data_IF_482384235473
#
_entry.id   IF_482384235473
#
_cell.length_a   1.000
_cell.length_b   1.000
_cell.length_c   1.000
_cell.angle_alpha   90.00
_cell.angle_beta   90.00
_cell.angle_gamma   90.00
#
_symmetry.space_group_name_H-M   'P 1'
#
loop_
_entity.id
_entity.type
_entity.pdbx_description
1 polymer ?
#
# COMPACT_ATOMS: atom_id res chain seq x y z
N UNK A 1 2.16 3.51 5.24
CA UNK A 1 1.23 4.32 4.65
C UNK A 1 1.48 5.65 4.13
N UNK A 2 2.39 6.61 4.76
CA UNK A 2 2.69 7.75 4.44
C UNK A 2 3.04 7.91 2.79
N UNK A 3 3.70 7.02 2.33
CA UNK A 3 4.38 7.00 1.21
C UNK A 3 3.07 6.60 0.10
N UNK A 4 1.99 5.75 0.05
CA UNK A 4 1.07 5.33 -0.51
C UNK A 4 0.28 6.65 -0.70
N UNK A 5 -0.43 7.02 0.13
CA UNK A 5 -1.25 7.98 0.16
C UNK A 5 -1.01 9.46 -0.35
N UNK A 6 0.22 9.65 -0.14
CA UNK A 6 0.96 10.78 -0.72
C UNK A 6 1.21 11.14 -2.05
N UNK A 7 1.75 9.70 -2.63
CA UNK A 7 1.89 9.64 -4.14
C UNK A 7 0.85 8.76 -5.19
N UNK A 8 -0.62 8.10 -4.52
CA UNK A 8 -1.36 8.10 -5.28
C UNK A 8 -1.88 8.95 -6.54
N UNK A 9 -1.93 10.48 -6.06
CA UNK A 9 -2.55 11.14 -7.06
C UNK A 9 -1.48 11.38 -8.18
N UNK A 10 -0.17 11.01 -8.24
CA UNK A 10 0.61 10.73 -9.30
C UNK A 10 1.02 9.49 -9.84
N UNK A 11 -0.02 8.64 -9.58
CA UNK A 11 0.23 6.82 -10.10
C UNK A 11 -0.98 6.66 -11.12
N UNK A 12 -0.79 6.43 -12.18
CA UNK A 12 -1.62 6.14 -13.14
C UNK A 12 -2.55 4.84 -12.72
N UNK A 13 -3.85 4.95 -13.07
CA UNK A 13 -4.77 4.01 -12.63
C UNK A 13 -4.28 2.51 -13.09
N UNK A 14 -4.18 1.40 -12.47
CA UNK A 14 -3.43 0.05 -13.17
C UNK A 14 -2.09 0.07 -13.11
N UNK A 15 -1.30 1.00 -12.50
CA UNK A 15 -0.03 1.38 -12.00
C UNK A 15 0.11 0.50 -10.63
N UNK A 16 1.54 0.63 -9.92
CA UNK A 16 2.22 0.22 -9.04
C UNK A 16 2.60 1.14 -7.90
N UNK A 17 2.64 1.11 -6.79
CA UNK A 17 3.67 1.47 -5.97
C UNK A 17 4.14 0.43 -5.44
N UNK A 18 5.54 0.77 -5.03
CA UNK A 18 6.87 -0.20 -4.68
C UNK A 18 7.24 0.30 -3.43
N UNK A 19 7.13 0.11 -2.19
CA UNK A 19 7.59 0.83 -0.91
C UNK A 19 9.35 -0.17 -0.91
N UNK A 20 9.73 0.12 -1.04
CA UNK A 20 10.98 -0.32 -0.57
C UNK A 20 11.51 0.38 0.91
N UNK A 21 11.35 -0.94 2.02
CA UNK A 21 11.79 -0.63 3.24
C UNK A 21 12.65 -2.08 3.27
N UNK A 22 14.02 -2.21 3.41
CA UNK A 22 14.61 -2.71 3.63
C UNK A 22 14.70 -3.18 5.22
N UNK A 23 14.60 -2.13 6.00
CA UNK A 23 15.01 -2.70 7.34
C UNK A 23 13.71 -2.88 8.00
N UNK A 24 12.29 -2.72 7.27
CA UNK A 24 11.02 -2.72 8.32
C UNK A 24 10.72 -4.32 8.11
N UNK A 25 10.63 -4.51 9.59
CA UNK A 25 10.54 -6.54 9.90
C UNK A 25 9.04 -6.30 10.43
N UNK A 26 7.99 -5.56 10.97
CA UNK A 26 7.08 -5.34 11.15
C UNK A 26 5.87 -4.42 10.66
N UNK A 27 4.72 -4.90 10.62
CA UNK A 27 3.76 -4.03 9.59
C UNK A 27 3.60 -2.47 10.75
N UNK A 28 3.37 -2.26 11.80
CA UNK A 28 3.25 -1.77 12.96
C UNK A 28 3.17 -2.14 14.39
N UNK A 29 4.09 -1.36 15.31
CA UNK A 29 3.68 -1.94 16.81
C UNK A 29 2.59 -1.31 17.60
N UNK A 30 1.94 -0.65 16.73
CA UNK A 30 0.16 0.18 17.54
C UNK A 30 -0.97 -0.92 16.95
N UNK A 31 -1.03 -0.63 16.04
CA UNK A 31 -1.86 -1.36 15.07
C UNK A 31 -1.56 -2.82 14.00
N UNK A 32 -0.84 -3.07 14.46
CA UNK A 32 -0.36 -4.92 14.01
C UNK A 32 -1.11 -6.13 14.69
N UNK A 33 -1.96 -5.98 15.63
CA UNK A 33 -2.66 -7.13 15.31
C UNK A 33 -4.02 -7.18 15.35
N UNK A 34 -4.39 -5.65 14.86
CA UNK A 34 -5.48 -5.52 13.94
C UNK A 34 -5.44 -5.52 12.25
N UNK A 35 -4.55 -5.01 11.75
CA UNK A 35 -3.53 -4.87 10.68
C UNK A 35 -3.76 -6.60 10.02
N UNK A 36 -3.54 -7.79 11.12
CA UNK A 36 -2.85 -9.02 10.59
C UNK A 36 -4.29 -9.53 10.63
N UNK A 37 -5.63 -8.87 11.23
CA UNK A 37 -7.31 -9.51 11.64
C UNK A 37 -7.80 -8.98 10.13
N UNK A 38 -7.34 -7.80 9.90
CA UNK A 38 -8.42 -7.11 8.65
C UNK A 38 -7.60 -7.14 6.88
N UNK A 39 -6.34 -6.70 7.64
CA UNK A 39 -5.10 -6.79 6.00
C UNK A 39 -5.39 -5.23 5.44
N UNK A 40 -4.93 -5.25 4.37
CA UNK A 40 -5.27 -3.41 3.60
C UNK A 40 -6.10 -3.57 2.37
N UNK A 41 -7.05 -2.65 3.03
CA UNK A 41 -8.30 -2.52 1.65
C UNK A 41 -8.72 -1.26 1.25
N UNK A 42 -9.47 -1.32 0.36
CA UNK A 42 -9.77 0.24 0.13
C UNK A 42 -10.42 0.60 1.09
N UNK A 43 -11.45 1.47 1.37
CA UNK A 43 -12.42 2.39 1.75
C UNK A 43 -14.07 1.54 1.68
N UNK A 44 -14.00 0.91 0.26
CA UNK A 44 -15.43 0.87 0.05
C UNK A 44 -15.84 -0.82 0.54
N UNK A 45 -14.36 -1.51 0.64
CA UNK A 45 -14.48 -3.10 1.30
C UNK A 45 -15.03 -2.99 2.78
N UNK A 46 -14.53 -1.87 3.09
CA UNK A 46 -15.20 -2.07 4.83
C UNK A 46 -16.51 -1.85 5.02
N UNK A 47 -17.25 -0.51 4.28
CA UNK A 47 -18.02 -0.26 4.35
C UNK A 47 -18.93 -0.92 3.27
N UNK A 48 -18.75 -2.18 2.61
CA UNK A 48 -19.77 -3.04 2.32
C UNK A 48 -20.16 -3.65 3.27
N UNK A 49 -19.26 -4.06 4.33
CA UNK A 49 -19.79 -4.85 5.27
C UNK A 49 -19.37 -4.06 6.57
N UNK A 50 -19.97 -3.06 7.08
CA UNK A 50 -19.71 -2.26 7.99
C UNK A 50 -19.81 -2.76 9.38
N UNK A 51 -20.69 -3.84 9.55
CA UNK A 51 -21.04 -4.41 10.80
C UNK A 51 -20.19 -5.25 10.94
N UNK A 52 -19.27 -6.35 10.30
CA UNK A 52 -18.52 -7.23 10.54
C UNK A 52 -16.95 -6.00 11.29
N UNK A 53 -16.77 -4.99 10.86
CA UNK A 53 -15.85 -4.73 10.81
C UNK A 53 -15.89 -2.81 12.06
N UNK A 54 -17.20 -2.64 12.32
CA UNK A 54 -17.44 -1.23 13.13
C UNK A 54 -16.78 -1.66 14.28
N UNK A 55 -15.69 -2.49 14.89
CA UNK A 55 -15.74 -2.79 16.44
C UNK A 55 -14.17 -2.46 15.90
N UNK A 56 -13.56 -2.32 14.70
CA UNK A 56 -11.93 -1.99 14.68
C UNK A 56 -11.52 -0.39 14.77
N UNK A 57 -10.95 -0.25 15.68
CA UNK A 57 -10.35 1.38 15.33
C UNK A 57 -10.58 1.51 14.52
N UNK A 58 -10.71 3.01 14.30
CA UNK A 58 -11.11 4.14 13.00
C UNK A 58 -10.01 4.64 12.77
N UNK A 59 -8.59 4.70 13.63
CA UNK A 59 -7.35 4.82 12.93
C UNK A 59 -6.66 3.54 12.23
N UNK A 60 -7.44 2.11 12.66
CA UNK A 60 -6.88 1.14 12.03
C UNK A 60 -7.06 1.33 10.85
N UNK A 61 -8.80 1.52 10.31
CA UNK A 61 -9.69 1.26 9.11
C UNK A 61 -8.47 2.62 8.63
N UNK A 62 -8.65 3.30 8.96
CA UNK A 62 -8.01 4.35 8.20
C UNK A 62 -6.31 3.97 8.07
N UNK A 63 -5.48 3.44 8.52
CA UNK A 63 -4.01 3.01 8.16
C UNK A 63 -4.31 1.72 6.83
N UNK A 64 -5.26 1.05 7.31
CA UNK A 64 -5.70 0.17 6.15
C UNK A 64 -5.82 0.49 4.84
N UNK A 65 -6.60 1.82 4.71
CA UNK A 65 -7.10 2.51 3.57
C UNK A 65 -6.31 3.31 2.94
N UNK A 66 -5.60 4.06 3.72
CA UNK A 66 -4.31 4.82 3.67
C UNK A 66 -3.18 4.46 2.61
N UNK A 67 -3.13 2.93 3.15
CA UNK A 67 -1.74 2.18 2.36
C UNK A 67 -2.27 1.34 1.27
N UNK A 68 -3.94 0.95 0.75
CA UNK A 68 -4.38 0.28 -0.23
C UNK A 68 -4.86 1.03 -1.00
N UNK A 69 -5.23 2.85 -0.90
CA UNK A 69 -5.60 3.82 -1.35
C UNK A 69 -6.86 3.67 -2.08
N UNK A 70 -7.67 3.96 -3.17
CA UNK A 70 -8.25 4.35 -3.87
C UNK A 70 -9.08 3.10 -4.02
N UNK A 71 -10.16 2.96 -5.07
CA UNK A 71 -10.90 1.95 -5.88
C UNK A 71 -12.76 1.99 -6.08
N UNK A 72 -12.93 0.73 -6.03
CA UNK A 72 -13.82 0.17 -6.38
C UNK A 72 -14.32 -1.42 -5.85
N UNK A 73 -15.62 -1.75 -5.35
CA UNK A 73 -16.32 -2.99 -5.11
C UNK A 73 -16.50 -3.04 -6.42
N UNK A 74 -16.75 -4.04 -7.20
CA UNK A 74 -17.43 -4.43 -8.51
C UNK A 74 -17.56 -5.95 -8.20
N UNK A 75 -18.79 -6.35 -8.16
CA UNK A 75 -19.83 -7.98 -8.03
C UNK A 75 -18.94 -8.62 -6.75
N UNK A 76 -18.90 -7.84 -5.64
CA UNK A 76 -18.36 -8.34 -4.25
C UNK A 76 -17.03 -8.86 -4.28
N UNK A 77 -16.16 -8.06 -5.74
CA UNK A 77 -14.48 -8.14 -5.82
C UNK A 77 -14.22 -7.20 -5.44
N UNK A 78 -12.74 -6.57 -4.91
CA UNK A 78 -11.80 -5.23 -4.40
C UNK A 78 -11.20 -4.97 -5.52
N UNK A 79 -11.23 -3.93 -6.28
CA UNK A 79 -10.75 -3.20 -7.01
C UNK A 79 -9.73 -2.11 -6.97
N UNK A 80 -8.69 -2.27 -6.52
CA UNK A 80 -7.83 -0.71 -6.11
C UNK A 80 -7.16 -0.37 -7.77
N UNK A 81 -7.39 1.34 -7.56
CA UNK A 81 -7.12 1.75 -8.44
C UNK A 81 -5.19 1.38 -8.86
N UNK A 82 -4.38 1.00 -7.72
CA UNK A 82 -3.20 0.85 -7.59
C UNK A 82 -2.54 -0.27 -7.19
N UNK A 83 -1.94 -0.67 -7.36
CA UNK A 83 -1.44 -2.24 -7.06
C UNK A 83 -0.42 -1.63 -5.72
N UNK A 84 -0.09 -2.33 -5.07
CA UNK A 84 0.47 -1.87 -3.79
C UNK A 84 1.72 -3.18 -3.25
N UNK A 85 3.02 -2.72 -3.62
CA UNK A 85 4.01 -4.15 -3.35
C UNK A 85 4.99 -3.42 -2.18
N UNK A 86 5.68 -4.56 -1.45
CA UNK A 86 6.38 -4.00 0.14
C UNK A 86 7.84 -5.19 -0.54
N UNK A 87 8.40 -4.23 -0.22
CA UNK A 87 9.96 -4.81 -0.60
C UNK A 87 10.64 -4.61 0.84
N UNK A 88 10.42 -5.22 1.73
CA UNK A 88 11.06 -4.94 3.50
C UNK A 88 11.35 -6.98 3.74
N UNK A 89 11.58 -7.22 4.74
CA UNK A 89 11.92 -7.80 5.43
C UNK A 89 10.72 -8.66 6.33
N UNK A 90 9.39 -8.36 5.92
CA UNK A 90 8.28 -8.93 5.98
C UNK A 90 7.82 -9.97 4.90
N UNK A 91 7.24 -11.46 5.31
CA UNK A 91 7.59 -12.05 4.22
C UNK A 91 6.74 -12.60 3.09
N UNK A 92 6.75 -13.12 2.09
CA UNK A 92 6.09 -12.84 1.42
C UNK A 92 4.35 -13.29 2.14
N UNK A 93 4.26 -14.27 2.46
CA UNK A 93 3.48 -15.17 2.93
C UNK A 93 2.30 -13.71 3.63
N UNK A 94 3.24 -13.16 4.74
CA UNK A 94 2.64 -12.54 5.51
C UNK A 94 2.02 -10.81 4.91
N UNK A 95 2.50 -10.71 3.66
CA UNK A 95 2.20 -9.72 2.21
C UNK A 95 1.22 -10.42 1.97
N UNK A 96 1.44 -11.81 1.42
CA UNK A 96 0.02 -12.09 0.76
C UNK A 96 -1.25 -12.42 1.80
N UNK A 97 -1.00 -12.23 3.01
CA UNK A 97 -2.53 -12.08 3.67
C UNK A 97 -2.82 -10.97 4.15
N UNK A 98 -1.84 -10.05 3.88
CA UNK A 98 -2.51 -8.43 4.38
C UNK A 98 -2.65 -8.02 2.98
N UNK A 99 -3.11 -8.77 1.75
CA UNK A 99 -3.51 -7.85 0.63
C UNK A 99 -2.42 -7.31 -0.17
N UNK A 100 -0.93 -7.21 0.33
CA UNK A 100 0.19 -6.66 -0.76
C UNK A 100 0.92 -7.53 -1.37
N UNK A 101 1.56 -7.01 -2.87
CA UNK A 101 2.32 -7.27 -3.18
C UNK A 101 3.78 -7.53 -2.36
N UNK A 102 4.62 -8.94 -2.82
CA UNK A 102 6.20 -8.87 -2.32
C UNK A 102 6.91 -8.77 -2.94
N UNK A 103 7.93 -8.08 -2.95
CA UNK A 103 8.84 -8.03 -3.71
C UNK A 103 10.20 -8.35 -2.44
N UNK A 104 11.46 -9.24 -2.86
CA UNK A 104 12.28 -9.34 -2.26
C UNK A 104 13.22 -8.49 -2.17
N UNK A 105 13.48 -7.54 -1.12
CA UNK A 105 14.25 -6.20 -1.03
C UNK A 105 15.60 -6.37 -1.46
N UNK A 106 16.63 -7.62 -1.37
CA UNK A 106 17.51 -8.01 -1.68
C UNK A 106 18.04 -8.31 -3.26
N UNK A 107 16.37 -7.93 -3.90
CA UNK A 107 16.60 -8.09 -5.56
C UNK A 107 16.55 -6.79 -6.00
N UNK A 108 16.08 -5.84 -4.93
CA UNK A 108 16.03 -4.22 -5.72
C UNK A 108 16.90 -3.91 -6.15
N UNK A 109 17.60 -3.26 -7.32
CA UNK A 109 18.56 -2.69 -7.45
C UNK A 109 17.57 -0.86 -7.88
N UNK A 110 18.14 -0.10 -6.67
CA UNK A 110 17.25 1.13 -7.09
C UNK A 110 17.85 2.15 -8.19
N UNK A 111 19.62 1.85 -8.57
CA UNK A 111 19.71 2.75 -9.73
C UNK A 111 19.04 2.74 -11.25
N UNK A 112 18.80 1.37 -11.18
CA UNK A 112 17.98 0.96 -12.64
C UNK A 112 16.50 1.48 -12.55
N UNK A 113 15.70 2.13 -11.63
CA UNK A 113 14.50 2.84 -11.55
C UNK A 113 14.86 4.39 -11.22
N UNK A 114 16.16 4.88 -11.41
CA UNK A 114 16.42 6.47 -11.05
C UNK A 114 16.62 6.75 -12.85
N UNK A 115 16.02 8.32 -13.27
CA UNK A 115 16.21 8.27 -14.11
C UNK A 115 15.20 8.22 -15.34
N UNK A 116 14.13 7.43 -15.00
CA UNK A 116 13.26 6.40 -15.78
C UNK A 116 11.72 6.87 -15.87
N UNK A 117 11.84 8.37 -15.77
CA UNK A 117 10.55 9.09 -15.96
C UNK A 117 9.60 8.57 -17.54
N UNK A 118 10.81 8.99 -18.09
CA UNK A 118 10.09 8.80 -19.55
C UNK A 118 9.63 6.96 -20.10
N UNK A 119 10.07 6.50 -18.87
CA UNK A 119 10.00 4.78 -19.82
C UNK A 119 8.50 4.68 -18.29
N UNK A 120 7.63 5.56 -17.43
CA UNK A 120 6.64 5.75 -16.64
C UNK A 120 7.18 5.21 -14.93
N UNK A 121 8.81 5.22 -14.91
CA UNK A 121 8.92 4.99 -13.71
C UNK A 121 9.23 5.98 -12.57
N UNK A 122 8.79 6.44 -11.92
CA UNK A 122 9.35 7.53 -11.05
C UNK A 122 9.86 7.04 -9.47
N UNK A 123 11.06 7.44 -9.49
CA UNK A 123 11.60 6.72 -8.34
C UNK A 123 11.65 8.15 -7.17
N UNK A 124 11.12 7.67 -5.73
CA UNK A 124 11.21 8.70 -5.37
C UNK A 124 11.55 8.98 -3.57
N UNK A 125 13.21 9.53 -3.84
CA UNK A 125 13.27 9.17 -1.58
C UNK A 125 12.59 9.96 -0.83
N UNK A 126 12.33 9.64 -0.12
CA UNK A 126 12.32 9.81 1.05
C UNK A 126 10.42 10.19 1.24
N UNK A 127 10.06 9.42 0.33
CA UNK A 127 8.38 9.05 -0.07
C UNK A 127 7.03 9.23 0.89
N UNK A 128 7.53 9.22 2.23
CA UNK A 128 6.73 9.79 3.24
C UNK A 128 6.98 11.55 3.79
N UNK A 129 8.11 12.28 3.33
CA UNK A 129 8.02 13.66 3.46
C UNK A 129 6.98 14.30 2.52
N UNK A 130 6.99 14.03 1.15
CA UNK A 130 6.64 15.40 -0.02
C UNK A 130 4.90 14.75 -0.26
N UNK A 131 4.25 15.87 -0.52
CA UNK A 131 2.74 15.21 -1.11
C UNK A 131 3.16 15.98 -2.64
N UNK A 132 2.67 14.33 -3.53
CA UNK A 132 2.76 14.71 -5.18
C UNK A 132 1.62 14.63 -5.91
N UNK A 133 1.53 15.62 -6.83
CA UNK A 133 0.29 16.05 -7.23
C UNK A 133 -0.01 15.83 -9.16
N UNK A 134 -0.27 15.61 -9.63
CA UNK A 134 -1.14 15.76 -10.96
C UNK A 134 -0.68 17.70 -11.04
N UNK A 135 -0.24 17.94 -12.28
CA UNK A 135 -0.87 19.37 -12.43
C UNK A 135 -1.62 19.12 -13.78
#
# INVERSE_FOLDING_TARGET
AKAMYKLEPAVAIGGEVVIYAPHLDVVSHVHGKYIYEIGYHILPYFLNDWERFKHIPLGVLAHSTHLRGSGVMENGVEKPNVRVTLASKISAEDCARLNLGYLDPGKVNLEEWKDKEEEGILYVPKAGEILYRKR
#
